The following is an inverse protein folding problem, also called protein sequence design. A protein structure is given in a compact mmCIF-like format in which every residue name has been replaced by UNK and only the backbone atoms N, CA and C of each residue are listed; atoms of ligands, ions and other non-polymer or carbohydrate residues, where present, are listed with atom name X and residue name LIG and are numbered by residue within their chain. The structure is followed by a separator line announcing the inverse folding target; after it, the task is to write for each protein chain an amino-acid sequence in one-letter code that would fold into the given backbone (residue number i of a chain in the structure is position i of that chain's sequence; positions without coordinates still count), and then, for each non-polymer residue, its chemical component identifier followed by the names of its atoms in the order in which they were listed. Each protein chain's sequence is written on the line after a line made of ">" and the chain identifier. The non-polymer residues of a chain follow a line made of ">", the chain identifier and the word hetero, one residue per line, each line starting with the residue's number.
data_IF_742685013696
#
_entry.id   IF_742685013696
#
_cell.length_a   1.000
_cell.length_b   1.000
_cell.length_c   1.000
_cell.angle_alpha   90.00
_cell.angle_beta   90.00
_cell.angle_gamma   90.00
#
_symmetry.space_group_name_H-M   'P 1'
#
loop_
_entity.id
_entity.type
_entity.pdbx_description
1 polymer ?
#
# COMPACT_ATOMS: atom_id res chain seq x y z
N UNK A 1 -15.75 23.00 -11.84
CA UNK A 1 -15.45 21.90 -10.65
C UNK A 1 -15.37 20.49 -10.99
N UNK A 2 -14.57 19.97 -10.48
CA UNK A 2 -14.71 18.56 -11.37
C UNK A 2 -14.54 17.48 -9.89
N UNK A 3 -16.06 16.74 -10.18
CA UNK A 3 -15.86 15.51 -8.60
C UNK A 3 -14.88 14.60 -8.79
N UNK A 4 -14.41 14.31 -7.35
CA UNK A 4 -13.38 14.29 -7.26
C UNK A 4 -14.47 12.75 -6.49
N UNK A 5 -13.92 11.18 -6.33
CA UNK A 5 -14.46 10.15 -5.83
C UNK A 5 -13.43 9.44 -5.62
N UNK A 6 -13.36 8.94 -4.12
CA UNK A 6 -12.72 7.67 -3.79
C UNK A 6 -13.64 6.80 -3.88
N UNK A 7 -13.71 5.81 -4.35
CA UNK A 7 -14.58 4.77 -4.12
C UNK A 7 -13.60 3.42 -3.51
N UNK A 8 -14.42 3.44 -2.24
CA UNK A 8 -13.49 2.92 -1.46
C UNK A 8 -14.42 1.57 -0.62
N UNK A 9 -15.60 1.77 -1.64
CA UNK A 9 -16.28 0.47 -1.86
C UNK A 9 -16.11 -0.76 -1.17
N UNK A 10 -15.17 -1.44 -2.36
CA UNK A 10 -14.77 -2.54 -1.94
C UNK A 10 -13.10 -2.25 -1.85
N UNK A 11 -12.26 -2.80 -0.93
CA UNK A 11 -10.93 -2.39 -0.59
C UNK A 11 -10.08 -3.70 -0.49
N UNK A 12 -8.98 -4.29 -0.94
CA UNK A 12 -8.20 -5.28 -0.92
C UNK A 12 -6.98 -5.10 -0.23
N UNK A 13 -7.06 -5.99 1.25
CA UNK A 13 -6.12 -5.76 2.05
C UNK A 13 -5.14 -6.94 2.21
N UNK A 14 -4.00 -6.87 2.49
CA UNK A 14 -2.97 -7.90 2.97
C UNK A 14 -1.92 -7.73 1.60
N UNK A 15 -2.01 -8.87 0.27
CA UNK A 15 -1.00 -8.23 -0.35
C UNK A 15 -1.22 -7.74 -1.93
N UNK A 16 -2.47 -7.00 -1.46
CA UNK A 16 -3.07 -6.31 -2.61
C UNK A 16 -3.25 -6.78 -3.67
N UNK A 17 -3.60 -6.07 -4.91
CA UNK A 17 -3.69 -6.74 -6.01
C UNK A 17 -2.98 -7.21 -7.03
N UNK A 18 -3.36 -8.10 -8.00
CA UNK A 18 -2.73 -9.23 -8.62
C UNK A 18 -1.79 -10.46 -7.54
N UNK A 19 -1.90 -10.18 -5.84
CA UNK A 19 -1.82 -11.63 -4.95
C UNK A 19 -2.65 -11.78 -4.13
N UNK A 20 -3.69 -12.68 -5.10
CA UNK A 20 -5.27 -12.76 -4.40
C UNK A 20 -5.34 -13.94 -3.52
N UNK A 21 -4.33 -14.71 -3.39
CA UNK A 21 -4.38 -16.32 -2.09
C UNK A 21 -4.19 -15.17 -0.97
N UNK A 22 -3.21 -13.91 -0.59
CA UNK A 22 -2.94 -14.10 0.75
C UNK A 22 -3.45 -12.17 0.17
N UNK A 23 -4.51 -12.11 -0.24
CA UNK A 23 -5.29 -11.17 -0.18
C UNK A 23 -6.78 -11.16 0.40
N UNK A 24 -7.27 -10.36 1.17
CA UNK A 24 -8.46 -10.27 1.90
C UNK A 24 -9.99 -8.83 0.94
N UNK A 25 -10.55 -9.01 0.49
CA UNK A 25 -11.68 -8.37 -0.08
C UNK A 25 -12.56 -7.91 0.96
N UNK A 26 -12.20 -6.73 1.36
CA UNK A 26 -13.59 -6.16 2.18
C UNK A 26 -14.02 -5.17 1.36
N UNK A 27 -15.02 -5.12 2.36
CA UNK A 27 -16.54 -4.72 1.60
C UNK A 27 -16.67 -3.42 2.87
N UNK A 28 -16.38 -1.87 2.02
CA UNK A 28 -17.07 -1.22 3.38
C UNK A 28 -18.32 -0.39 2.64
N UNK A 29 -18.64 -0.20 1.65
CA UNK A 29 -20.31 0.36 1.34
C UNK A 29 -19.76 1.91 1.55
N UNK A 30 -18.46 2.00 1.16
CA UNK A 30 -18.09 3.56 1.55
C UNK A 30 -17.78 4.41 0.11
N UNK A 31 -18.31 5.43 0.21
CA UNK A 31 -17.75 6.48 -1.05
C UNK A 31 -17.28 7.76 -0.84
N UNK A 32 -16.47 8.01 -0.80
CA UNK A 32 -15.64 9.77 -0.59
C UNK A 32 -15.97 10.34 -1.94
N UNK A 33 -16.69 11.76 -1.42
CA UNK A 33 -16.48 12.21 -3.08
C UNK A 33 -16.79 13.85 -2.47
N UNK A 34 -16.25 14.69 -3.59
CA UNK A 34 -16.39 16.30 -3.52
C UNK A 34 -15.92 16.87 -4.28
N UNK A 35 -15.92 18.32 -3.79
CA UNK A 35 -15.26 19.04 -5.29
C UNK A 35 -13.63 19.34 -5.16
N UNK A 36 -13.01 18.66 -4.15
CA UNK A 36 -11.53 19.27 -3.54
C UNK A 36 -11.10 17.94 -3.43
N UNK A 37 -9.72 17.35 -4.01
CA UNK A 37 -9.17 16.77 -4.53
C UNK A 37 -8.14 16.29 -2.90
N UNK A 38 -7.88 17.20 -2.77
CA UNK A 38 -6.94 16.78 -1.21
C UNK A 38 -7.85 16.94 0.55
N UNK A 39 -9.11 17.57 0.62
CA UNK A 39 -9.96 17.05 1.21
C UNK A 39 -10.61 15.76 0.89
N UNK A 40 -10.92 15.28 0.25
CA UNK A 40 -11.09 13.66 0.04
C UNK A 40 -10.02 12.90 -0.20
N UNK A 41 -9.18 13.28 -0.12
CA UNK A 41 -8.16 12.10 -0.01
C UNK A 41 -7.40 12.42 1.67
N UNK A 42 -7.65 13.30 2.06
CA UNK A 42 -7.86 13.58 3.70
C UNK A 42 -8.26 12.60 4.18
N UNK A 43 -9.65 12.65 4.26
CA UNK A 43 -10.90 12.31 4.65
C UNK A 43 -10.46 10.75 4.48
N UNK A 44 -10.28 10.27 3.40
CA UNK A 44 -10.14 9.01 2.74
C UNK A 44 -9.05 8.07 3.66
N UNK A 45 -7.65 8.77 4.03
CA UNK A 45 -6.65 8.68 4.81
C UNK A 45 -7.18 8.27 6.03
N UNK A 46 -8.01 9.19 6.74
CA UNK A 46 -8.40 9.11 8.06
C UNK A 46 -9.01 7.97 8.10
N UNK A 47 -10.00 7.64 7.60
CA UNK A 47 -11.17 6.70 7.63
C UNK A 47 -9.86 4.90 7.41
N UNK A 48 -9.23 5.31 6.58
CA UNK A 48 -7.97 4.21 6.67
C UNK A 48 -7.16 4.33 8.21
N UNK A 49 -6.95 4.82 8.96
CA UNK A 49 -6.21 5.48 10.00
C UNK A 49 -4.94 5.34 9.76
N UNK A 50 -4.51 6.05 8.41
CA UNK A 50 -3.12 6.46 7.92
C UNK A 50 -3.22 7.74 8.55
N UNK A 51 -1.72 8.15 8.83
CA UNK A 51 -1.59 9.07 9.86
C UNK A 51 -0.76 10.03 8.59
N UNK A 52 -1.94 11.57 8.08
CA UNK A 52 -1.57 12.24 6.82
C UNK A 52 -0.40 12.83 7.45
N UNK A 53 -0.03 12.91 8.40
CA UNK A 53 1.56 13.68 8.88
C UNK A 53 2.37 12.73 8.02
N UNK A 54 2.61 11.49 7.62
CA UNK A 54 3.47 10.74 7.18
C UNK A 54 3.19 11.17 5.35
N UNK A 55 2.52 11.67 5.14
CA UNK A 55 2.70 11.96 3.40
C UNK A 55 3.05 13.17 2.97
N UNK A 56 4.09 13.50 2.72
CA UNK A 56 4.49 14.30 2.40
C UNK A 56 3.83 15.60 1.01
N UNK A 57 3.32 15.07 -0.18
CA UNK A 57 2.23 15.56 -0.93
C UNK A 57 1.19 16.05 -0.28
N UNK A 58 0.66 15.45 0.85
CA UNK A 58 -0.38 16.61 1.52
C UNK A 58 0.01 17.51 2.10
N UNK A 59 1.36 17.31 3.46
CA UNK A 59 1.82 18.12 3.87
C UNK A 59 2.38 19.13 3.03
N UNK A 60 2.79 19.35 1.86
CA UNK A 60 3.45 19.99 0.71
C UNK A 60 2.00 21.03 0.39
N UNK A 61 1.00 20.15 -0.06
CA UNK A 61 -0.23 20.35 0.04
C UNK A 61 -0.62 21.66 0.91
N UNK A 62 -0.83 21.45 1.72
CA UNK A 62 -1.26 22.17 3.27
C UNK A 62 -0.22 23.49 3.28
N UNK A 63 1.02 23.03 3.07
CA UNK A 63 2.12 24.13 3.43
C UNK A 63 1.30 25.68 2.25
N UNK A 64 1.50 24.67 1.05
CA UNK A 64 0.89 25.74 -0.12
C UNK A 64 -0.24 26.42 -0.07
N UNK A 65 -0.83 25.86 1.20
CA UNK A 65 -2.54 26.28 1.07
C UNK A 65 -3.05 25.76 0.52
N UNK A 66 -3.14 24.49 -0.36
CA UNK A 66 -4.11 23.87 -1.43
C UNK A 66 -5.02 22.72 -0.88
N UNK A 67 -6.29 23.25 -1.23
CA UNK A 67 -7.26 22.03 -0.79
C UNK A 67 -7.65 21.96 1.11
N UNK A 68 -7.45 23.40 1.42
CA UNK A 68 -7.76 23.90 2.85
C UNK A 68 -9.12 23.84 2.49
N UNK A 69 -10.26 23.03 2.47
CA UNK A 69 -11.52 23.58 1.98
C UNK A 69 -12.45 23.03 3.09
N UNK A 70 -13.14 23.80 3.09
CA UNK A 70 -14.53 23.48 3.93
C UNK A 70 -15.01 21.85 4.30
N UNK A 71 -14.59 21.28 5.26
CA UNK A 71 -15.23 19.64 5.45
C UNK A 71 -16.43 19.41 4.97
N UNK A 72 -17.45 20.48 5.37
CA UNK A 72 -19.17 20.36 5.16
C UNK A 72 -19.16 20.49 3.20
N UNK A 73 -18.25 20.74 2.66
CA UNK A 73 -18.40 20.17 1.31
C UNK A 73 -18.18 18.87 0.50
N UNK A 74 -17.65 17.86 1.49
CA UNK A 74 -17.55 16.22 1.40
C UNK A 74 -18.87 15.61 1.39
N UNK A 75 -18.90 15.00 1.06
CA UNK A 75 -19.65 14.26 0.93
C UNK A 75 -19.40 12.43 1.41
N UNK A 76 -19.76 11.82 2.01
CA UNK A 76 -19.87 10.55 2.61
C UNK A 76 -20.77 9.81 2.38
N UNK A 77 -20.92 8.92 1.53
CA UNK A 77 -22.28 7.78 1.39
C UNK A 77 -21.73 6.62 1.60
N UNK A 78 -22.51 6.01 2.79
CA UNK A 78 -22.21 4.57 2.81
C UNK A 78 -22.53 4.25 4.08
N UNK A 79 -22.17 3.21 5.14
CA UNK A 79 -22.64 3.04 5.83
C UNK A 79 -21.75 4.14 7.42
N UNK A 80 -22.29 3.70 8.47
CA UNK A 80 -21.38 5.00 9.30
C UNK A 80 -20.63 5.17 9.92
N UNK A 81 -19.94 6.37 9.95
CA UNK A 81 -18.32 6.70 10.11
C UNK A 81 -17.80 5.95 11.43
N UNK A 82 -18.61 5.86 12.47
CA UNK A 82 -18.28 5.11 13.96
C UNK A 82 -18.44 3.57 13.50
N UNK A 83 -18.86 2.63 12.67
CA UNK A 83 -18.65 1.52 12.37
C UNK A 83 -17.29 1.43 11.29
N UNK A 84 -17.08 2.70 10.61
CA UNK A 84 -16.29 2.70 9.23
C UNK A 84 -14.68 3.05 9.66
N UNK A 85 -14.33 3.42 10.78
CA UNK A 85 -13.01 3.23 10.92
C UNK A 85 -12.40 1.37 10.70
N UNK A 86 -12.06 1.64 9.51
CA UNK A 86 -11.21 0.43 9.03
C UNK A 86 -10.08 0.44 9.71
N UNK A 87 -9.97 -0.84 10.19
CA UNK A 87 -8.77 -1.70 10.58
C UNK A 87 -7.78 -2.31 9.51
N UNK A 88 -7.36 -1.67 8.57
CA UNK A 88 -6.82 -2.48 7.43
C UNK A 88 -5.43 -3.21 7.36
N UNK A 89 -5.24 -4.06 7.22
CA UNK A 89 -4.02 -4.80 6.64
C UNK A 89 -3.65 -4.28 5.91
N UNK A 90 -2.37 -3.14 5.42
CA UNK A 90 -1.77 -2.76 4.12
C UNK A 90 -0.52 -4.02 3.75
N UNK A 91 -0.66 -3.99 2.46
CA UNK A 91 0.62 -4.67 1.59
C UNK A 91 1.58 -4.22 2.37
N UNK A 92 3.07 -5.15 2.02
CA UNK A 92 4.07 -4.70 2.43
C UNK A 92 4.82 -3.17 1.86
N UNK A 93 5.49 -2.00 2.54
CA UNK A 93 5.38 -1.64 1.86
C UNK A 93 6.97 -0.79 1.28
N UNK A 94 7.70 -2.59 1.97
CA UNK A 94 9.18 -2.47 1.28
C UNK A 94 9.43 -4.32 1.47
N UNK A 95 10.43 -4.17 0.54
CA UNK A 95 10.62 -5.57 0.23
C UNK A 95 11.11 -6.65 1.01
N UNK A 96 11.97 -6.14 2.25
CA UNK A 96 12.55 -7.35 3.10
C UNK A 96 11.71 -7.32 4.02
N UNK A 97 9.72 -7.08 4.01
CA UNK A 97 8.88 -7.48 4.65
C UNK A 97 8.55 -8.56 4.31
N UNK A 98 8.71 -9.31 2.83
CA UNK A 98 8.36 -9.91 2.03
C UNK A 98 9.22 -11.42 2.50
N UNK A 99 8.83 -11.75 3.54
CA UNK A 99 9.59 -13.43 3.57
C UNK A 99 9.29 -14.42 2.94
N UNK A 100 10.69 -14.68 2.33
CA UNK A 100 10.69 -16.31 1.38
C UNK A 100 11.48 -17.37 2.15
N UNK A 101 11.38 -18.84 2.48
CA UNK A 101 12.37 -19.74 2.89
C UNK A 101 13.68 -19.49 2.36
N UNK A 102 14.07 -19.52 2.94
CA UNK A 102 16.18 -19.86 2.68
C UNK A 102 16.29 -18.98 1.70
N UNK A 103 15.67 -17.63 1.60
CA UNK A 103 16.01 -16.08 1.03
C UNK A 103 16.33 -15.06 1.47
N UNK A 104 17.49 -14.64 1.41
CA UNK A 104 17.97 -13.38 1.93
C UNK A 104 17.81 -12.17 1.13
N UNK A 105 16.88 -11.27 1.29
CA UNK A 105 16.98 -9.87 0.14
C UNK A 105 17.82 -8.75 0.96
N UNK A 106 18.77 -8.38 -0.40
CA UNK A 106 19.12 -6.95 -0.55
C UNK A 106 18.97 -6.21 -1.26
N UNK A 107 18.90 -4.93 -0.71
CA UNK A 107 17.84 -3.48 -1.76
C UNK A 107 18.70 -2.89 -1.45
N UNK A 108 18.97 -2.49 -3.15
CA UNK A 108 19.79 -1.28 -3.18
C UNK A 108 18.70 0.05 -3.50
N UNK A 109 18.70 1.26 -4.52
CA UNK A 109 18.27 1.76 -4.84
C UNK A 109 17.05 1.51 -6.18
N UNK A 110 15.79 1.91 -5.72
CA UNK A 110 14.40 0.98 -6.57
C UNK A 110 13.51 1.92 -6.82
N UNK A 111 13.20 2.72 -8.11
CA UNK A 111 12.25 3.29 -8.10
C UNK A 111 10.82 2.34 -8.48
N UNK A 112 9.95 2.78 -8.31
CA UNK A 112 8.28 2.51 -8.35
C UNK A 112 8.06 1.29 -8.92
N UNK A 113 8.07 1.12 -10.15
CA UNK A 113 8.27 0.19 -11.48
C UNK A 113 9.24 -1.03 -11.25
N UNK A 114 10.38 -0.56 -10.64
CA UNK A 114 11.29 -1.75 -10.09
C UNK A 114 10.85 -2.54 -8.92
N UNK A 115 10.31 -1.46 -8.03
CA UNK A 115 9.83 -2.00 -6.66
C UNK A 115 8.35 -2.86 -6.72
N UNK A 116 7.55 -2.73 -7.74
CA UNK A 116 6.17 -3.07 -8.19
C UNK A 116 6.77 -4.75 -8.70
N UNK A 117 7.61 -4.52 -10.28
CA UNK A 117 7.84 -6.15 -10.25
C UNK A 117 8.34 -6.75 -9.43
N UNK A 118 9.65 -6.35 -8.77
CA UNK A 118 10.04 -7.30 -7.27
C UNK A 118 8.97 -7.52 -6.48
N UNK A 119 8.18 -6.92 -6.22
CA UNK A 119 6.99 -7.14 -5.16
C UNK A 119 6.61 -8.32 -5.85
N UNK A 120 5.94 -8.34 -7.17
CA UNK A 120 5.29 -9.79 -7.67
C UNK A 120 5.94 -11.03 -7.89
N UNK A 121 7.48 -10.79 -8.10
CA UNK A 121 8.28 -11.80 -8.11
C UNK A 121 8.41 -12.18 -6.68
N UNK A 122 8.62 -11.45 -5.61
CA UNK A 122 8.96 -12.20 -4.23
C UNK A 122 7.58 -12.51 -3.86
N UNK A 123 6.67 -12.09 -3.86
CA UNK A 123 5.12 -12.71 -3.37
C UNK A 123 5.15 -14.58 -4.77
N UNK A 124 5.48 -13.99 -5.65
CA UNK A 124 5.19 -15.82 -6.41
C UNK A 124 6.08 -16.64 -5.99
N UNK A 125 7.31 -16.55 -5.98
CA UNK A 125 8.17 -17.20 -5.03
C UNK A 125 7.82 -17.58 -3.57
N UNK A 126 7.42 -16.35 -2.92
CA UNK A 126 6.76 -16.84 -1.65
C UNK A 126 5.50 -18.04 -1.42
N UNK A 127 5.06 -17.70 -2.38
CA UNK A 127 3.17 -18.44 -2.80
C UNK A 127 3.52 -19.96 -3.43
N UNK A 128 4.53 -20.13 -4.44
CA UNK A 128 4.34 -21.42 -5.61
C UNK A 128 5.57 -21.95 -5.82
N UNK A 129 6.83 -21.13 -5.21
CA UNK A 129 7.88 -21.97 -5.01
C UNK A 129 8.64 -22.18 -3.45
N UNK A 130 7.84 -22.22 -2.78
CA UNK A 130 8.12 -22.64 -1.04
C UNK A 130 8.80 -23.83 -1.35
N UNK A 131 7.75 -25.21 -2.13
CA UNK A 131 8.53 -25.99 -2.15
C UNK A 131 9.69 -26.73 -2.41
N UNK A 132 10.14 -25.98 -2.88
CA UNK A 132 11.65 -25.97 -4.77
C UNK A 132 12.45 -25.31 -3.50
N UNK A 133 12.19 -24.21 -2.59
CA UNK A 133 13.06 -23.27 -2.48
C UNK A 133 13.73 -24.24 -0.74
N UNK A 134 12.57 -24.78 -0.10
CA UNK A 134 12.72 -25.67 0.53
C UNK A 134 14.29 -26.68 0.53
N UNK A 135 14.56 -27.00 -0.20
CA UNK A 135 15.97 -27.32 -0.50
C UNK A 135 17.36 -26.64 -1.11
N UNK A 136 17.20 -25.59 -1.45
CA UNK A 136 17.64 -24.46 -1.42
C UNK A 136 18.78 -23.99 0.09
N UNK A 137 19.72 -24.29 0.67
CA UNK A 137 19.94 -24.38 1.62
C UNK A 137 19.92 -22.59 2.48
N UNK A 138 20.51 -21.94 1.38
CA UNK A 138 20.69 -20.34 1.50
C UNK A 138 20.65 -20.07 -0.04
N UNK A 139 19.78 -19.01 -0.34
CA UNK A 139 20.23 -18.07 -1.25
C UNK A 139 20.07 -16.57 -1.32
N UNK A 140 20.49 -15.81 -1.59
CA UNK A 140 20.97 -14.05 -1.42
C UNK A 140 20.35 -13.07 -2.65
N UNK A 141 19.20 -12.46 -2.95
CA UNK A 141 18.68 -11.87 -3.64
C UNK A 141 19.08 -10.34 -3.71
N UNK A 142 19.69 -9.98 -4.64
CA UNK A 142 20.08 -8.48 -4.73
C UNK A 142 19.37 -7.82 -5.59
N UNK A 143 18.78 -6.72 -4.98
CA UNK A 143 17.36 -6.49 -5.86
C UNK A 143 17.56 -4.65 -5.86
N UNK A 144 17.64 -3.79 -7.22
CA UNK A 144 17.99 -2.22 -6.99
C UNK A 144 19.27 -1.87 -8.00
N UNK A 145 19.55 -1.03 -7.61
CA UNK A 145 21.22 -0.36 -7.75
C UNK A 145 21.97 -0.13 -6.82
N UNK A 146 23.16 -0.86 -6.74
CA UNK A 146 24.11 -0.80 -5.40
C UNK A 146 23.80 -1.40 -4.50
N UNK A 147 22.92 -2.79 -4.81
CA UNK A 147 22.32 -2.90 -3.39
C UNK A 147 23.63 -3.70 -2.10
N UNK A 148 23.57 -3.91 -0.67
CA UNK A 148 24.70 -4.33 -0.36
C UNK A 148 24.99 -5.36 -0.80
N UNK A 149 26.40 -5.95 -0.07
CA UNK A 149 27.13 -7.21 -0.84
C UNK A 149 26.12 -8.54 0.09
N UNK A 150 26.18 -9.68 -0.64
CA UNK A 150 25.44 -10.67 -0.40
C UNK A 150 26.20 -10.65 1.09
N UNK A 151 25.45 -11.17 2.25
CA UNK A 151 26.41 -12.31 3.01
C UNK A 151 27.08 -13.03 2.89
N UNK A 152 28.43 -12.95 2.93
CA UNK A 152 29.42 -13.69 2.91
C UNK A 152 29.20 -15.08 3.72
N UNK A 153 29.03 -16.04 2.97
CA UNK A 153 28.79 -17.65 3.46
C UNK A 153 30.18 -17.99 3.95
#
# INVERSE_FOLDING_TARGET
>A
PCLVINDMFYFLEGAGPFIYKDSNLIRTGLVVSGTDAVAVDLITLNLLKIDVLSSDILLEARNKRIGITNLSKINLKGESLDASKLNVNFSADKLNEITINNTYLQTGRICSGCFREAYYLLNFMKTHMTKDLKYIRKQTMLIGENPLEPDNV
#
